data_IF_508816797611
#
_entry.id   IF_508816797611
#
_cell.length_a   1.000
_cell.length_b   1.000
_cell.length_c   1.000
_cell.angle_alpha   90.00
_cell.angle_beta   90.00
_cell.angle_gamma   90.00
#
_symmetry.space_group_name_H-M   'P 1'
#
loop_
_entity.id
_entity.type
_entity.pdbx_description
1 polymer ?
#
# COMPACT_ATOMS: atom_id res chain seq x y z
N UNK A 1 29.42 -36.63 13.44
CA UNK A 1 30.32 -35.47 13.47
C UNK A 1 29.66 -34.88 12.33
N UNK A 2 28.37 -34.34 12.73
CA UNK A 2 27.89 -33.69 11.05
C UNK A 2 28.46 -32.47 10.93
N UNK A 3 29.24 -32.68 9.81
CA UNK A 3 29.32 -31.25 8.89
C UNK A 3 28.44 -30.57 8.61
N UNK A 4 28.82 -29.22 9.33
CA UNK A 4 27.88 -28.29 9.59
C UNK A 4 28.10 -27.37 8.26
N UNK A 5 27.26 -27.23 6.63
CA UNK A 5 27.81 -26.63 5.73
C UNK A 5 27.21 -25.25 5.80
N UNK A 6 28.16 -24.15 5.94
CA UNK A 6 27.55 -22.75 6.11
C UNK A 6 27.45 -22.55 4.60
N UNK A 7 26.06 -21.61 4.51
CA UNK A 7 26.00 -21.20 3.39
C UNK A 7 26.30 -19.90 3.70
N UNK A 8 26.97 -18.91 2.82
CA UNK A 8 27.13 -17.36 2.76
C UNK A 8 25.35 -16.84 2.12
N UNK A 9 25.30 -15.98 3.27
CA UNK A 9 24.61 -15.09 3.00
C UNK A 9 24.67 -14.26 1.81
N UNK A 10 23.11 -14.56 1.51
CA UNK A 10 22.73 -14.04 -0.40
C UNK A 10 22.94 -12.54 -0.04
N UNK A 11 24.17 -11.87 -0.90
CA UNK A 11 24.33 -10.23 -1.08
C UNK A 11 22.92 -10.11 -1.55
N UNK A 12 22.64 -8.86 -0.53
CA UNK A 12 21.39 -7.95 -0.67
C UNK A 12 21.59 -6.88 -1.61
N UNK A 13 21.12 -7.42 -3.22
CA UNK A 13 21.26 -6.89 -4.66
C UNK A 13 20.86 -5.21 -3.96
N UNK A 14 22.03 -4.39 -4.23
CA UNK A 14 21.78 -2.96 -3.76
C UNK A 14 20.34 -2.39 -4.64
N UNK A 15 19.36 -2.18 -4.14
CA UNK A 15 18.09 -1.52 -4.78
C UNK A 15 18.84 -0.24 -5.81
N UNK A 16 19.54 -0.53 -7.10
CA UNK A 16 19.38 0.84 -8.21
C UNK A 16 18.87 1.74 -8.15
N UNK A 17 18.86 2.88 -7.51
CA UNK A 17 17.56 4.17 -7.46
C UNK A 17 17.71 4.31 -9.07
N UNK A 18 16.32 3.77 -9.10
CA UNK A 18 15.60 3.98 -10.27
C UNK A 18 15.61 5.78 -10.41
N UNK A 19 15.92 6.54 -11.26
CA UNK A 19 15.67 7.81 -11.66
C UNK A 19 14.18 8.13 -11.94
N UNK A 20 13.77 8.84 -10.59
CA UNK A 20 12.25 9.27 -10.72
C UNK A 20 12.02 9.63 -12.21
N UNK A 21 10.94 9.40 -12.95
CA UNK A 21 10.68 10.21 -14.16
C UNK A 21 10.35 11.67 -13.40
N UNK A 22 10.91 12.37 -14.57
CA UNK A 22 10.78 13.89 -14.43
C UNK A 22 9.09 14.63 -15.18
N UNK A 23 8.03 14.16 -14.02
CA UNK A 23 7.24 14.91 -14.69
C UNK A 23 7.21 16.20 -14.19
N UNK A 24 7.58 17.10 -15.93
CA UNK A 24 7.38 18.17 -16.61
C UNK A 24 5.98 18.90 -15.63
N UNK A 25 5.85 19.26 -14.51
CA UNK A 25 5.53 20.37 -13.99
C UNK A 25 5.57 21.72 -14.22
N UNK A 26 4.95 22.14 -15.79
CA UNK A 26 4.55 22.92 -16.29
C UNK A 26 3.00 22.89 -15.40
N UNK A 27 2.69 22.88 -14.25
CA UNK A 27 1.49 23.36 -13.76
C UNK A 27 1.65 25.46 -13.91
N UNK A 28 0.91 25.61 -14.39
CA UNK A 28 0.21 27.21 -14.60
C UNK A 28 0.28 27.03 -12.99
N UNK A 29 0.78 27.73 -12.39
CA UNK A 29 0.03 28.53 -11.02
C UNK A 29 -1.57 28.81 -11.20
N UNK A 30 -2.58 28.23 -11.23
CA UNK A 30 -3.37 28.70 -11.47
C UNK A 30 -3.56 29.27 -9.54
N UNK A 31 -3.32 30.37 -8.98
CA UNK A 31 -3.62 31.07 -7.83
C UNK A 31 -5.54 30.26 -7.54
N UNK A 32 -5.78 29.12 -7.30
CA UNK A 32 -7.01 28.77 -6.59
C UNK A 32 -6.54 29.96 -5.54
N UNK A 33 -7.35 31.34 -5.35
CA UNK A 33 -7.74 31.79 -3.92
C UNK A 33 -8.38 30.95 -3.03
N UNK A 34 -7.66 30.27 -2.01
CA UNK A 34 -8.36 29.66 -0.60
C UNK A 34 -9.67 30.87 -0.21
N UNK A 35 -11.27 30.32 -0.89
CA UNK A 35 -12.25 31.25 -0.22
C UNK A 35 -12.21 30.58 0.65
N UNK A 36 -11.63 31.15 2.19
CA UNK A 36 -11.71 31.12 3.32
C UNK A 36 -13.48 31.67 3.74
N UNK A 37 -14.24 30.66 3.78
CA UNK A 37 -15.40 31.84 4.85
C UNK A 37 -14.92 32.63 5.78
N UNK A 38 -16.04 33.69 5.44
CA UNK A 38 -15.50 35.05 6.51
C UNK A 38 -16.01 34.75 7.92
N UNK A 39 -16.18 33.96 8.49
CA UNK A 39 -17.11 33.41 9.30
C UNK A 39 -16.53 33.47 11.02
N UNK A 40 -15.18 33.22 11.45
CA UNK A 40 -14.69 32.60 12.72
C UNK A 40 -13.67 33.61 12.84
N UNK A 41 -13.61 35.06 12.43
CA UNK A 41 -12.84 36.57 12.86
C UNK A 41 -13.36 36.81 14.17
N UNK A 42 -14.05 36.24 14.84
CA UNK A 42 -14.64 36.86 16.43
C UNK A 42 -14.40 36.35 17.61
N UNK A 43 -13.53 35.63 18.02
CA UNK A 43 -13.09 34.79 19.29
C UNK A 43 -11.67 34.49 19.76
N UNK A 44 -11.01 35.68 18.91
CA UNK A 44 -9.39 35.99 19.96
C UNK A 44 -9.45 36.90 20.59
N UNK A 45 -10.12 37.58 21.59
CA UNK A 45 -10.30 38.85 22.65
C UNK A 45 -10.53 37.90 23.77
N UNK A 46 -9.99 36.83 24.35
CA UNK A 46 -10.02 36.32 25.59
C UNK A 46 -8.63 35.99 26.08
N UNK A 47 -7.75 36.14 25.60
CA UNK A 47 -6.13 36.09 26.12
C UNK A 47 -5.43 37.39 27.27
N UNK A 48 -6.17 37.81 27.67
CA UNK A 48 -5.67 38.67 28.91
C UNK A 48 -6.42 38.43 30.45
N UNK A 49 -6.87 37.57 30.24
CA UNK A 49 -7.69 37.41 32.12
C UNK A 49 -6.29 36.33 32.40
N UNK A 50 -5.74 37.20 33.31
CA UNK A 50 -4.82 37.15 34.61
C UNK A 50 -5.52 36.53 35.84
N UNK A 51 -5.46 35.52 36.25
CA UNK A 51 -5.70 35.17 36.97
C UNK A 51 -4.79 34.22 37.71
N UNK A 52 -3.77 34.40 37.97
CA UNK A 52 -3.05 34.38 39.37
C UNK A 52 -4.16 34.64 40.72
N UNK A 53 -4.88 33.67 40.47
CA UNK A 53 -5.48 33.00 41.42
C UNK A 53 -4.33 32.28 42.86
N UNK A 54 -4.05 32.88 43.58
CA UNK A 54 -3.46 32.33 45.10
C UNK A 54 -4.50 30.98 45.41
N UNK A 55 -3.81 29.62 45.27
CA UNK A 55 -4.29 28.51 45.36
C UNK A 55 -4.58 28.70 46.79
N UNK A 56 -5.45 29.08 47.34
CA UNK A 56 -6.66 28.81 48.64
C UNK A 56 -6.66 27.29 48.78
N UNK A 57 -5.95 27.01 49.93
CA UNK A 57 -5.54 25.26 50.13
C UNK A 57 -7.25 24.93 50.23
N UNK A 58 -8.26 24.11 49.34
CA UNK A 58 -9.54 23.80 49.17
C UNK A 58 -9.59 23.41 51.11
N UNK A 59 -10.39 23.69 51.72
CA UNK A 59 -10.62 23.48 53.00
C UNK A 59 -10.73 22.21 53.02
N UNK A 60 -10.82 21.43 53.84
CA UNK A 60 -10.81 19.75 54.27
C UNK A 60 -11.98 19.61 53.90
N UNK A 61 -12.56 18.97 53.37
CA UNK A 61 -14.05 18.43 52.76
C UNK A 61 -14.39 17.50 53.65
N UNK A 62 -15.42 17.67 54.91
CA UNK A 62 -15.79 16.89 55.78
C UNK A 62 -16.03 15.35 55.36
N UNK A 63 -15.39 14.41 56.29
CA UNK A 63 -15.20 13.00 55.02
C UNK A 63 -16.78 12.85 55.21
N UNK A 64 -17.35 12.16 54.53
CA UNK A 64 -18.82 11.48 53.97
C UNK A 64 -18.65 10.32 54.21
N UNK A 65 -18.04 9.97 55.85
CA UNK A 65 -17.91 8.93 56.33
C UNK A 65 -18.92 7.39 56.79
N UNK A 66 -20.19 7.85 55.79
CA UNK A 66 -21.29 7.04 55.94
C UNK A 66 -22.34 6.81 54.91
N UNK A 67 -21.91 6.80 53.75
CA UNK A 67 -23.08 6.69 52.58
C UNK A 67 -22.95 5.01 52.23
N UNK A 68 -23.52 4.78 52.31
CA UNK A 68 -23.50 3.29 51.57
C UNK A 68 -22.54 2.97 50.43
N UNK A 69 -21.62 2.38 50.40
CA UNK A 69 -20.78 2.39 49.38
C UNK A 69 -21.59 2.08 48.14
N UNK A 70 -21.64 2.74 47.01
CA UNK A 70 -21.78 3.24 46.34
C UNK A 70 -21.91 1.46 45.04
N UNK A 71 -22.55 0.79 45.23
CA UNK A 71 -23.12 -0.43 44.50
C UNK A 71 -22.48 -0.70 43.38
N UNK A 72 -22.30 0.36 42.59
CA UNK A 72 -22.00 0.27 40.93
C UNK A 72 -20.15 0.06 40.65
N UNK A 73 -19.56 0.22 41.70
CA UNK A 73 -18.13 0.03 41.91
C UNK A 73 -17.63 -1.24 41.98
N UNK A 74 -17.06 -1.58 41.23
CA UNK A 74 -16.25 -3.34 40.79
C UNK A 74 -16.03 -3.47 42.53
N UNK A 75 -15.32 -2.84 43.20
CA UNK A 75 -14.80 -3.14 44.66
C UNK A 75 -15.53 -3.20 45.79
N UNK A 76 -17.26 -3.32 45.10
CA UNK A 76 -18.24 -3.34 46.09
C UNK A 76 -19.14 -4.66 45.86
N UNK A 77 -18.48 -5.24 44.65
CA UNK A 77 -19.81 -6.46 44.31
C UNK A 77 -19.18 -7.69 45.14
N UNK A 78 -19.96 -8.51 45.44
CA UNK A 78 -19.91 -9.67 45.48
C UNK A 78 -18.13 -10.85 45.85
N UNK A 79 -17.33 -10.54 44.29
CA UNK A 79 -16.03 -10.81 43.91
C UNK A 79 -15.79 -9.84 43.52
N UNK A 80 -14.58 -8.96 44.77
CA UNK A 80 -14.11 -7.67 44.16
C UNK A 80 -12.96 -7.76 43.25
N UNK A 81 -12.78 -7.18 42.23
CA UNK A 81 -11.37 -7.18 41.21
C UNK A 81 -10.46 -5.91 42.08
N UNK A 82 -9.23 -6.61 42.26
CA UNK A 82 -7.57 -6.10 42.41
C UNK A 82 -7.21 -4.84 41.56
N UNK A 83 -7.22 -3.96 41.74
CA UNK A 83 -6.61 -2.81 40.83
C UNK A 83 -5.17 -3.22 40.45
N UNK A 84 -5.38 -3.10 38.87
CA UNK A 84 -3.85 -3.76 38.00
C UNK A 84 -2.71 -3.00 38.36
N UNK A 85 -2.85 -1.60 39.07
CA UNK A 85 -1.52 -0.70 39.18
C UNK A 85 -1.35 -0.70 40.36
N UNK A 86 -2.30 -1.06 41.36
CA UNK A 86 -1.86 -0.90 43.05
C UNK A 86 -0.95 -2.68 43.18
N UNK A 87 -1.58 -3.46 42.12
CA UNK A 87 -0.97 -4.85 42.52
C UNK A 87 0.40 -5.55 41.36
N UNK A 88 0.82 -4.85 40.59
CA UNK A 88 1.52 -4.47 39.78
C UNK A 88 3.01 -3.93 40.00
N UNK A 89 2.48 -2.32 40.77
CA UNK A 89 3.57 -1.17 41.46
C UNK A 89 3.41 -1.59 42.63
N UNK A 90 2.84 -1.72 43.43
CA UNK A 90 2.51 -1.32 44.95
C UNK A 90 1.75 -0.19 45.09
N UNK A 91 1.53 0.35 44.04
CA UNK A 91 0.64 2.01 44.41
C UNK A 91 0.12 2.72 43.10
N UNK A 92 -0.90 2.77 43.25
CA UNK A 92 -1.90 3.34 42.17
C UNK A 92 -2.30 4.99 42.48
N UNK A 93 -2.04 5.82 41.31
CA UNK A 93 -2.33 7.05 41.57
C UNK A 93 -3.40 7.41 41.99
N UNK A 94 -4.91 6.94 42.17
CA UNK A 94 -6.02 7.54 42.85
C UNK A 94 -5.82 6.76 44.54
N UNK A 95 -6.71 7.29 45.39
CA UNK A 95 -6.68 6.72 46.48
C UNK A 95 -7.81 5.98 46.57
N UNK A 96 -7.42 5.11 47.91
CA UNK A 96 -8.58 3.98 47.87
C UNK A 96 -9.99 3.99 47.82
N UNK A 97 -10.35 5.66 47.85
CA UNK A 97 -12.16 5.28 48.39
C UNK A 97 -12.67 6.10 46.71
N UNK A 98 -11.11 6.67 46.19
CA UNK A 98 -11.72 7.29 44.74
C UNK A 98 -11.29 6.03 43.53
N UNK A 99 -10.16 4.81 43.67
CA UNK A 99 -10.42 3.98 42.78
C UNK A 99 -11.43 3.03 43.08
N UNK A 100 -11.93 2.84 41.28
CA UNK A 100 -13.22 2.03 40.98
C UNK A 100 -12.43 0.22 41.59
N UNK A 101 -11.74 -0.04 41.76
CA UNK A 101 -11.03 -1.28 42.13
C UNK A 101 -10.63 -1.72 43.64
N UNK A 102 -10.33 -2.56 43.99
CA UNK A 102 -9.27 -2.32 45.81
C UNK A 102 -7.83 -2.29 45.57
N UNK A 103 -7.31 -1.84 46.03
CA UNK A 103 -6.37 -1.77 47.03
C UNK A 103 -5.77 -2.76 47.56
N UNK A 104 -6.48 -4.04 47.55
CA UNK A 104 -5.96 -5.10 48.50
C UNK A 104 -5.82 -6.17 47.50
N UNK A 105 -5.00 -7.20 47.51
CA UNK A 105 -5.18 -9.02 47.27
C UNK A 105 -6.46 -9.61 47.65
N UNK A 106 -7.36 -9.77 46.18
CA UNK A 106 -8.58 -10.28 46.55
C UNK A 106 -8.99 -11.47 45.89
N UNK A 107 -7.80 -11.91 45.37
CA UNK A 107 -7.89 -12.90 44.51
C UNK A 107 -8.20 -12.71 42.89
N UNK A 108 -8.64 -11.65 42.42
CA UNK A 108 -9.12 -11.36 41.10
C UNK A 108 -8.71 -10.48 40.70
N UNK A 109 -7.74 -10.44 39.76
CA UNK A 109 -6.90 -8.82 39.13
C UNK A 109 -7.97 -8.52 37.99
N UNK A 110 -7.68 -7.11 38.18
CA UNK A 110 -8.45 -6.35 36.92
C UNK A 110 -8.00 -6.30 35.86
N UNK A 111 -8.38 -6.15 34.51
CA UNK A 111 -7.60 -6.44 33.12
C UNK A 111 -6.98 -5.00 32.98
N UNK A 112 -5.98 -5.22 32.67
CA UNK A 112 -4.71 -4.15 32.06
C UNK A 112 -6.02 -2.94 31.42
N UNK A 113 -5.26 -2.04 31.68
CA UNK A 113 -6.32 -0.72 30.68
C UNK A 113 -5.65 -1.19 29.25
N UNK A 114 -7.09 -1.08 28.23
CA UNK A 114 -6.81 -1.42 26.58
C UNK A 114 -6.45 -0.01 26.19
N UNK A 115 -4.99 0.41 25.70
CA UNK A 115 -4.48 1.37 24.99
C UNK A 115 -4.75 1.44 23.20
N UNK A 116 -6.08 1.98 23.03
CA UNK A 116 -6.16 2.09 21.60
C UNK A 116 -5.21 3.16 21.00
N UNK A 117 -4.38 2.36 20.22
CA UNK A 117 -3.69 3.87 19.51
C UNK A 117 -5.15 4.56 18.69
N UNK A 118 -5.14 5.81 18.92
CA UNK A 118 -5.71 6.54 18.18
C UNK A 118 -4.75 7.09 17.84
N UNK A 119 -4.71 7.17 16.50
CA UNK A 119 -3.56 7.90 15.03
C UNK A 119 -2.68 9.18 15.51
N UNK A 120 -3.15 9.61 16.79
CA UNK A 120 -2.44 11.46 17.28
C UNK A 120 -2.44 10.94 18.51
N UNK A 121 -2.16 9.85 19.09
CA UNK A 121 -1.53 9.81 20.77
C UNK A 121 -2.67 8.67 21.28
N UNK A 122 -2.24 7.99 22.47
CA UNK A 122 -2.76 7.18 23.18
C UNK A 122 -3.66 8.03 24.15
N UNK A 123 -4.81 8.49 24.07
CA UNK A 123 -6.11 8.69 24.72
C UNK A 123 -6.55 7.15 25.51
N UNK A 124 -6.61 7.32 26.78
CA UNK A 124 -7.27 6.06 27.65
C UNK A 124 -9.05 6.99 27.02
N UNK A 125 -9.86 6.35 26.49
CA UNK A 125 -11.43 6.50 26.24
C UNK A 125 -11.90 5.99 26.93
N UNK A 126 -12.77 6.29 27.63
CA UNK A 126 -13.85 5.79 28.91
C UNK A 126 -15.04 6.80 28.65
N UNK A 127 -16.22 5.58 28.84
CA UNK A 127 -17.56 6.29 28.89
C UNK A 127 -18.59 6.80 27.43
N UNK A 128 -18.81 8.11 27.68
CA UNK A 128 -19.88 8.29 26.48
C UNK A 128 -18.77 8.54 25.39
N UNK A 129 -17.99 8.75 25.41
CA UNK A 129 -16.68 8.54 24.34
C UNK A 129 -16.03 7.57 23.82
N UNK A 130 -16.65 6.63 23.88
CA UNK A 130 -16.23 4.92 23.90
C UNK A 130 -17.11 4.40 23.01
N UNK A 131 -18.70 4.71 23.12
CA UNK A 131 -19.41 4.46 22.95
C UNK A 131 -19.21 5.36 21.63
N UNK A 132 -19.39 6.29 21.25
CA UNK A 132 -19.58 7.20 20.17
C UNK A 132 -18.33 6.46 19.37
N UNK A 133 -17.26 6.37 19.52
CA UNK A 133 -16.33 5.89 18.52
C UNK A 133 -16.67 4.22 18.21
N UNK A 134 -17.43 3.48 19.17
CA UNK A 134 -17.98 2.34 18.82
C UNK A 134 -18.88 2.21 17.65
N UNK A 135 -19.89 3.43 17.71
CA UNK A 135 -20.56 3.54 16.62
C UNK A 135 -20.17 3.78 15.51
N UNK A 136 -19.18 4.87 14.98
CA UNK A 136 -18.33 5.40 13.82
C UNK A 136 -17.82 3.81 13.59
N UNK A 137 -17.51 2.70 14.15
CA UNK A 137 -17.02 1.72 13.47
C UNK A 137 -17.76 0.97 12.65
N UNK A 138 -19.32 1.22 13.21
CA UNK A 138 -20.22 0.38 12.52
C UNK A 138 -20.23 0.81 10.97
N UNK A 139 -20.64 2.57 11.17
CA UNK A 139 -21.04 3.06 9.77
C UNK A 139 -19.73 2.84 9.08
N UNK A 140 -18.16 2.66 9.34
CA UNK A 140 -17.50 2.44 8.76
C UNK A 140 -17.06 1.07 7.92
N UNK A 141 -17.95 -0.01 8.10
CA UNK A 141 -18.19 -1.17 7.84
C UNK A 141 -19.01 -1.35 6.52
N UNK A 142 -19.92 -0.46 6.23
CA UNK A 142 -20.24 -0.36 4.39
C UNK A 142 -18.96 0.33 3.76
N UNK A 143 -18.33 1.11 4.30
CA UNK A 143 -17.41 2.06 3.60
C UNK A 143 -16.00 0.73 3.01
N UNK A 144 -16.35 -0.26 4.13
CA UNK A 144 -15.20 -1.13 3.92
C UNK A 144 -15.56 -2.14 2.75
N UNK A 145 -17.06 -2.50 2.93
CA UNK A 145 -17.47 -3.83 2.31
C UNK A 145 -17.57 -2.99 0.82
N UNK A 146 -17.64 -1.92 -0.03
CA UNK A 146 -17.63 -0.96 -1.15
C UNK A 146 -16.43 -0.92 -1.22
N UNK A 147 -15.15 -0.96 -0.38
CA UNK A 147 -13.75 -0.71 -0.79
C UNK A 147 -13.90 -2.21 -1.40
N UNK A 148 -13.76 -3.34 -0.50
CA UNK A 148 -13.56 -4.40 -0.98
C UNK A 148 -14.15 -5.13 -2.35
N UNK A 149 -15.40 -4.74 -2.60
CA UNK A 149 -15.88 -4.84 -3.80
C UNK A 149 -15.05 -3.83 -4.78
N UNK A 150 -14.58 -3.00 -4.91
CA UNK A 150 -14.06 -2.17 -5.85
C UNK A 150 -12.45 -2.73 -5.90
N UNK A 151 -11.79 -3.49 -5.33
CA UNK A 151 -11.07 -4.53 -4.77
C UNK A 151 -10.97 -5.45 -6.24
N UNK A 152 -11.77 -6.21 -5.87
CA UNK A 152 -12.05 -7.70 -5.90
C UNK A 152 -12.36 -7.53 -7.52
N UNK A 153 -13.06 -6.01 -8.17
CA UNK A 153 -13.62 -5.80 -9.71
C UNK A 153 -12.42 -5.31 -10.38
N UNK A 154 -11.22 -4.36 -9.56
CA UNK A 154 -9.94 -4.41 -10.38
C UNK A 154 -8.71 -5.43 -10.41
N UNK A 155 -9.10 -6.47 -9.42
CA UNK A 155 -8.72 -7.72 -9.89
C UNK A 155 -8.45 -8.68 -10.15
N UNK A 156 -10.00 -8.90 -10.74
CA UNK A 156 -10.50 -9.46 -12.04
C UNK A 156 -10.43 -8.79 -13.63
N UNK A 157 -10.00 -7.51 -13.27
CA UNK A 157 -9.75 -7.00 -14.50
C UNK A 157 -8.62 -6.83 -15.01
N UNK A 158 -7.29 -6.85 -13.93
CA UNK A 158 -5.76 -7.05 -14.15
C UNK A 158 -5.67 -8.33 -14.65
N UNK A 159 -6.61 -10.01 -14.23
CA UNK A 159 -6.81 -10.39 -14.90
C UNK A 159 -6.69 -11.24 -16.02
N UNK A 160 -7.64 -10.16 -16.45
CA UNK A 160 -8.38 -10.02 -18.13
C UNK A 160 -7.22 -9.60 -18.28
N UNK A 161 -6.50 -8.47 -18.34
CA UNK A 161 -4.90 -7.68 -18.97
C UNK A 161 -4.14 -8.56 -18.92
N UNK A 162 -3.99 -9.61 -17.91
CA UNK A 162 -2.81 -10.60 -17.78
C UNK A 162 -3.07 -11.70 -18.73
N UNK A 163 -3.96 -12.18 -18.83
CA UNK A 163 -4.44 -13.49 -19.80
C UNK A 163 -4.51 -12.49 -21.37
N UNK A 164 -4.94 -11.29 -21.62
CA UNK A 164 -4.35 -10.58 -22.92
C UNK A 164 -3.23 -10.68 -23.57
N UNK A 165 -2.51 -10.29 -22.39
CA UNK A 165 -1.04 -10.34 -22.65
C UNK A 165 -0.16 -11.46 -22.66
N UNK A 166 -0.64 -12.60 -22.36
CA UNK A 166 0.49 -13.97 -21.90
C UNK A 166 -0.40 -14.16 -23.71
N UNK A 167 -1.96 -14.04 -24.30
CA UNK A 167 -1.76 -14.61 -25.27
C UNK A 167 -1.49 -13.38 -26.71
N UNK A 168 -1.22 -12.40 -26.53
CA UNK A 168 -0.33 -11.63 -27.40
C UNK A 168 0.85 -12.10 -27.27
N UNK A 169 1.60 -12.71 -26.55
CA UNK A 169 3.05 -12.93 -26.30
C UNK A 169 3.04 -14.33 -26.97
N UNK A 170 1.96 -14.77 -27.13
CA UNK A 170 2.12 -16.38 -27.68
C UNK A 170 2.04 -15.87 -29.23
N UNK A 171 1.07 -14.91 -29.55
CA UNK A 171 1.15 -14.41 -30.96
C UNK A 171 2.23 -14.26 -31.76
N UNK A 172 3.39 -13.15 -30.63
CA UNK A 172 4.26 -12.35 -31.11
C UNK A 172 5.45 -13.60 -31.31
N UNK A 173 5.56 -14.84 -30.41
CA UNK A 173 6.15 -16.23 -30.90
C UNK A 173 5.63 -16.68 -32.15
N UNK A 174 4.72 -17.11 -32.35
CA UNK A 174 4.00 -17.68 -33.75
C UNK A 174 4.36 -16.59 -34.95
N UNK A 175 4.62 -15.22 -34.84
CA UNK A 175 5.29 -14.31 -35.55
C UNK A 175 6.41 -14.58 -35.96
N UNK A 176 7.25 -14.41 -35.09
CA UNK A 176 8.80 -14.72 -35.14
C UNK A 176 9.59 -16.42 -35.74
N UNK A 177 8.46 -17.28 -35.18
CA UNK A 177 9.00 -18.83 -35.85
C UNK A 177 8.50 -18.46 -37.75
N UNK A 178 7.56 -17.43 -38.20
CA UNK A 178 7.22 -17.54 -39.33
C UNK A 178 8.04 -16.65 -39.85
N UNK A 179 8.29 -15.25 -39.20
CA UNK A 179 9.43 -14.42 -40.53
C UNK A 179 11.05 -15.57 -40.51
N UNK A 180 11.54 -16.12 -39.29
CA UNK A 180 12.79 -17.26 -40.07
C UNK A 180 12.40 -18.18 -40.91
N UNK A 181 11.37 -18.62 -40.99
CA UNK A 181 10.16 -19.98 -42.17
C UNK A 181 10.42 -18.74 -43.73
N UNK A 182 9.87 -17.76 -43.69
CA UNK A 182 9.94 -16.90 -44.74
C UNK A 182 11.49 -16.18 -45.31
N UNK A 183 12.61 -15.92 -44.05
CA UNK A 183 13.91 -15.43 -44.57
C UNK A 183 14.64 -17.03 -45.02
N UNK A 184 14.23 -18.21 -44.56
CA UNK A 184 15.07 -19.51 -44.46
C UNK A 184 14.41 -20.26 -46.20
N UNK A 185 13.30 -19.49 -46.61
CA UNK A 185 12.24 -19.39 -47.88
C UNK A 185 13.27 -18.61 -48.68
N UNK A 186 13.52 -17.47 -48.61
CA UNK A 186 13.64 -16.35 -49.19
C UNK A 186 15.31 -16.74 -49.39
N UNK A 187 16.19 -17.14 -48.60
CA UNK A 187 17.79 -17.77 -48.70
C UNK A 187 17.68 -18.59 -49.68
N UNK A 188 16.95 -20.03 -49.40
CA UNK A 188 16.66 -20.97 -50.66
C UNK A 188 16.49 -20.11 -51.90
N UNK A 189 15.60 -19.64 -52.29
CA UNK A 189 15.27 -19.06 -53.66
C UNK A 189 15.95 -18.20 -54.01
N UNK A 190 17.20 -17.32 -53.52
CA UNK A 190 18.35 -16.85 -53.75
C UNK A 190 19.62 -17.80 -54.39
N UNK A 191 19.44 -18.98 -53.52
CA UNK A 191 20.58 -20.15 -53.49
C UNK A 191 19.87 -20.82 -54.69
N UNK A 192 18.69 -21.27 -55.02
CA UNK A 192 18.29 -21.39 -56.57
C UNK A 192 18.61 -20.37 -57.40
N UNK A 193 17.95 -19.43 -57.47
CA UNK A 193 18.12 -18.55 -58.35
C UNK A 193 20.09 -18.15 -58.75
N UNK A 194 21.06 -18.40 -58.09
CA UNK A 194 23.00 -18.62 -58.27
C UNK A 194 22.94 -19.89 -59.13
N UNK A 195 22.21 -20.77 -58.48
CA UNK A 195 22.31 -22.11 -59.70
C UNK A 195 22.04 -21.79 -60.72
N UNK A 196 20.88 -21.80 -61.00
CA UNK A 196 19.93 -21.19 -62.21
C UNK A 196 20.98 -20.28 -63.23
N UNK A 197 21.58 -19.41 -62.53
CA UNK A 197 22.65 -18.36 -63.73
C UNK A 197 23.76 -18.94 -64.12
N UNK A 198 23.85 -20.38 -63.99
CA UNK A 198 24.96 -21.09 -63.91
C UNK A 198 24.66 -21.87 -65.44
N UNK A 199 23.77 -21.61 -66.32
CA UNK A 199 23.29 -21.61 -67.82
C UNK A 199 24.72 -21.56 -68.55
N UNK A 200 24.77 -22.59 -69.36
CA UNK A 200 26.04 -22.02 -70.47
C UNK A 200 25.03 -22.67 -71.71
N UNK A 201 25.24 -21.33 -72.34
CA UNK A 201 24.97 -21.69 -73.81
C UNK A 201 25.24 -22.49 -75.02
N UNK A 202 24.36 -23.52 -75.36
CA UNK A 202 24.81 -24.69 -76.01
C UNK A 202 25.44 -24.36 -77.37
N UNK A 203 25.12 -23.39 -77.97
CA UNK A 203 25.82 -23.33 -79.36
C UNK A 203 27.41 -22.52 -78.89
N UNK A 204 28.03 -21.76 -77.93
CA UNK A 204 29.07 -21.07 -77.94
C UNK A 204 29.81 -21.78 -76.71
N UNK A 205 29.20 -22.39 -75.89
CA UNK A 205 29.91 -22.97 -74.09
C UNK A 205 30.29 -21.95 -73.38
N UNK A 206 29.59 -20.48 -73.50
CA UNK A 206 29.70 -19.64 -72.30
C UNK A 206 28.65 -19.81 -71.65
N UNK A 207 29.09 -19.37 -69.97
CA UNK A 207 28.32 -19.16 -69.16
C UNK A 207 27.84 -18.19 -69.17
N UNK A 208 26.76 -17.60 -69.00
CA UNK A 208 25.82 -15.95 -68.41
C UNK A 208 25.48 -15.82 -70.21
N UNK A 209 25.51 -14.83 -69.94
CA UNK A 209 24.78 -13.81 -71.21
C UNK A 209 25.48 -14.36 -72.43
N UNK A 210 24.95 -14.58 -73.76
CA UNK A 210 25.58 -14.95 -74.87
C UNK A 210 25.55 -13.81 -75.40
N UNK A 211 26.57 -13.61 -75.62
CA UNK A 211 27.28 -12.00 -76.75
C UNK A 211 26.40 -12.59 -77.74
N UNK A 212 26.03 -13.44 -78.50
CA UNK A 212 25.29 -13.42 -79.69
C UNK A 212 23.46 -12.95 -79.66
N UNK A 213 23.23 -14.01 -78.28
CA UNK A 213 21.66 -12.65 -78.07
C UNK A 213 21.81 -11.59 -77.87
N UNK A 214 23.04 -11.09 -77.16
CA UNK A 214 23.23 -9.22 -77.25
C UNK A 214 23.07 -8.90 -78.57
N UNK A 215 23.78 -9.36 -79.38
CA UNK A 215 24.01 -9.00 -80.92
C UNK A 215 22.59 -8.91 -81.71
N UNK A 216 21.59 -9.94 -81.48
CA UNK A 216 20.15 -9.84 -81.98
C UNK A 216 19.36 -8.92 -81.15
N UNK A 217 19.46 -9.18 -80.07
CA UNK A 217 18.75 -7.91 -79.02
C UNK A 217 18.63 -6.32 -79.40
N UNK A 218 20.30 -6.05 -79.71
CA UNK A 218 20.50 -5.00 -80.24
C UNK A 218 20.31 -4.75 -81.55
N UNK A 219 19.93 -5.36 -82.44
CA UNK A 219 19.76 -4.80 -83.85
C UNK A 219 18.26 -4.89 -84.02
N UNK A 220 17.07 -5.22 -83.01
CA UNK A 220 15.53 -4.42 -83.04
C UNK A 220 15.27 -3.34 -82.36
N UNK A 221 16.21 -2.51 -82.27
CA UNK A 221 15.75 -1.33 -81.46
C UNK A 221 16.42 0.03 -82.49
N UNK A 222 16.56 -0.22 -84.27
CA UNK A 222 16.78 0.42 -85.27
C UNK A 222 15.99 0.16 -85.85
#
# INVERSE_FOLDING_TARGET
>A
MPTDHYHPARSVQSYDHRPFPEHDRSFVRRKRARDRSPVDQHNDERLYRSRSRHRANPAPRPGRDGQPGDVTLPKNFAKPLTCFFWSNNGRCSKRDQDCAYAHWNTGHLAEPPITVAAGIGFGSVAGKKARELASDTYTSSGDIEEREAALKHKEEELERREKALVSSKELLEKLKVKETQLEAREKALVEMAAETNTWVCAKCGHHGECPIIALILSSHIY
#
